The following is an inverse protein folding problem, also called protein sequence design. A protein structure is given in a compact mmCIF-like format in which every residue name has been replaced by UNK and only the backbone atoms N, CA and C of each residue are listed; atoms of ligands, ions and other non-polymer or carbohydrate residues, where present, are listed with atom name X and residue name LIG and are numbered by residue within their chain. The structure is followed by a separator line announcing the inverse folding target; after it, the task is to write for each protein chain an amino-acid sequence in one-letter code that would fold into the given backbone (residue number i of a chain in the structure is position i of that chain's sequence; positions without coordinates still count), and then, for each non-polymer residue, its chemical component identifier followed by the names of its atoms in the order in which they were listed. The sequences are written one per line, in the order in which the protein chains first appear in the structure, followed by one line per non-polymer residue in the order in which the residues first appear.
data_IF_095104443095
#
_entry.id   IF_095104443095
#
_cell.length_a   1.000
_cell.length_b   1.000
_cell.length_c   1.000
_cell.angle_alpha   90.00
_cell.angle_beta   90.00
_cell.angle_gamma   90.00
#
_symmetry.space_group_name_H-M   'P 1'
#
loop_
_entity.id
_entity.type
_entity.pdbx_description
1 polymer ?
#
# COMPACT_ATOMS: atom_id res chain seq x y z
N UNK A 1 -13.75 10.95 3.68
CA UNK A 1 -12.16 10.95 4.09
C UNK A 1 -11.54 10.88 3.16
N UNK A 2 -10.25 11.56 3.13
CA UNK A 2 -8.88 11.56 2.19
C UNK A 2 -7.83 10.78 2.64
N UNK A 3 -7.03 10.11 2.39
CA UNK A 3 -5.59 9.61 2.72
C UNK A 3 -4.86 9.99 1.65
N UNK A 4 -3.74 10.21 2.40
CA UNK A 4 -2.26 11.11 1.82
C UNK A 4 -1.69 11.14 2.32
N UNK A 5 0.16 11.07 1.75
CA UNK A 5 1.36 11.30 1.91
C UNK A 5 2.79 10.39 1.49
N UNK A 6 3.53 10.61 1.65
CA UNK A 6 4.78 10.46 0.59
C UNK A 6 6.06 11.19 1.55
N UNK A 7 7.35 10.15 1.45
CA UNK A 7 8.27 10.67 1.62
C UNK A 7 8.66 10.27 2.92
N UNK A 8 9.41 11.19 3.37
CA UNK A 8 9.92 11.08 5.04
C UNK A 8 8.80 11.53 6.00
N UNK A 9 7.59 11.59 5.51
CA UNK A 9 6.06 11.74 6.64
C UNK A 9 5.29 10.98 6.66
N UNK A 10 4.13 11.17 7.40
CA UNK A 10 3.54 10.19 7.65
C UNK A 10 2.50 10.00 6.66
N UNK A 11 1.62 9.13 6.94
CA UNK A 11 0.48 8.46 6.19
C UNK A 11 -0.41 9.42 7.12
N UNK A 12 -1.12 10.06 5.90
CA UNK A 12 -2.39 10.72 7.09
C UNK A 12 -4.08 10.76 6.20
N UNK A 13 -4.94 11.01 7.40
CA UNK A 13 -6.25 10.96 7.03
C UNK A 13 -6.76 12.28 7.30
N UNK A 14 -7.99 12.90 7.00
CA UNK A 14 -9.03 13.80 7.31
C UNK A 14 -10.38 13.78 6.51
N UNK A 15 -10.99 14.34 7.34
CA UNK A 15 -12.82 14.39 6.81
C UNK A 15 -12.66 15.24 5.33
N UNK A 16 -13.58 14.57 4.30
CA UNK A 16 -13.81 15.51 3.59
C UNK A 16 -15.17 16.40 3.64
N UNK A 17 -15.41 17.75 3.03
CA UNK A 17 -16.59 17.93 3.17
C UNK A 17 -17.78 17.42 2.27
N UNK A 18 -19.12 17.24 2.41
CA UNK A 18 -19.73 16.70 1.88
C UNK A 18 -19.46 16.43 0.19
N UNK A 19 -19.33 17.07 -0.27
CA UNK A 19 -19.74 17.65 -2.19
C UNK A 19 -17.94 17.21 -2.31
N UNK A 20 -16.73 16.32 -1.23
CA UNK A 20 -15.78 15.99 -1.46
C UNK A 20 -14.55 17.19 -2.16
N UNK A 21 -14.82 18.09 -2.42
CA UNK A 21 -14.26 19.27 -3.23
C UNK A 21 -13.22 20.22 -1.90
N UNK A 22 -13.51 20.26 -0.96
CA UNK A 22 -12.88 20.43 -0.16
C UNK A 22 -12.65 19.67 1.65
N UNK A 23 -11.30 20.02 2.66
CA UNK A 23 -11.46 19.12 3.72
C UNK A 23 -12.83 19.81 4.03
N UNK A 24 -13.50 18.76 5.50
CA UNK A 24 -14.23 19.45 6.48
C UNK A 24 -13.82 20.22 7.42
N UNK A 25 -15.04 21.20 7.90
CA UNK A 25 -14.44 22.39 8.71
C UNK A 25 -14.50 21.84 9.91
N UNK A 26 -13.69 22.49 10.73
CA UNK A 26 -13.20 21.98 12.14
C UNK A 26 -12.83 20.51 12.45
N UNK A 27 -12.35 20.20 11.29
CA UNK A 27 -11.50 18.83 11.41
C UNK A 27 -9.96 19.04 11.16
N UNK A 28 -9.74 18.18 11.67
CA UNK A 28 -7.61 18.01 11.49
C UNK A 28 -6.87 17.13 10.94
N UNK A 29 -6.25 16.97 10.54
CA UNK A 29 -5.11 15.70 9.91
C UNK A 29 -4.67 14.82 10.90
N UNK A 30 -4.84 13.26 10.74
CA UNK A 30 -4.68 12.72 12.04
C UNK A 30 -3.38 12.00 11.44
N UNK A 31 -2.18 11.36 11.73
CA UNK A 31 -1.09 10.30 10.90
C UNK A 31 -1.14 9.14 11.87
N UNK A 32 -0.95 8.21 10.76
CA UNK A 32 -1.52 7.27 10.90
C UNK A 32 -0.57 5.98 10.64
N UNK A 33 0.33 6.14 9.82
CA UNK A 33 1.67 5.27 9.38
C UNK A 33 2.66 6.15 9.71
N UNK A 34 3.69 5.92 10.24
CA UNK A 34 5.05 6.43 10.03
C UNK A 34 5.84 5.94 9.45
N UNK A 35 6.75 6.86 8.81
CA UNK A 35 8.18 5.84 8.15
C UNK A 35 9.23 5.66 9.31
N UNK A 36 9.94 4.80 9.00
CA UNK A 36 11.15 4.29 10.07
C UNK A 36 10.77 3.20 11.13
N UNK A 37 9.18 3.01 11.01
CA UNK A 37 9.10 1.59 12.14
C UNK A 37 9.32 0.40 12.11
N UNK A 38 9.59 0.04 10.69
CA UNK A 38 10.09 -1.44 10.42
C UNK A 38 11.12 -1.47 10.06
N UNK A 39 11.44 -2.55 10.24
CA UNK A 39 13.29 -2.73 9.14
C UNK A 39 13.31 -2.59 8.02
N UNK A 40 12.74 -3.13 6.80
CA UNK A 40 12.34 -3.79 6.09
C UNK A 40 11.34 -2.77 4.87
N UNK A 41 11.78 -2.14 4.05
CA UNK A 41 11.14 -1.24 3.03
C UNK A 41 10.49 0.24 3.43
N UNK A 42 10.26 0.77 5.08
CA UNK A 42 9.83 1.72 6.13
C UNK A 42 10.89 3.05 5.71
N UNK A 43 12.06 3.00 5.16
CA UNK A 43 12.57 4.24 5.63
C UNK A 43 12.11 5.59 4.55
N UNK A 44 10.69 5.66 3.48
CA UNK A 44 10.26 6.21 3.48
C UNK A 44 8.65 5.58 2.95
N UNK A 45 7.20 6.42 3.14
CA UNK A 45 6.11 5.47 2.77
C UNK A 45 4.99 6.29 2.18
N UNK A 46 4.75 6.24 0.88
CA UNK A 46 3.45 6.85 0.75
C UNK A 46 2.35 5.90 -0.32
N UNK A 47 1.67 6.20 -1.13
CA UNK A 47 0.68 5.66 -1.57
C UNK A 47 0.03 4.84 -1.41
N UNK A 48 -0.88 5.91 -0.34
CA UNK A 48 -2.27 5.55 0.36
C UNK A 48 -3.03 4.49 -0.35
N UNK A 49 -3.66 3.48 0.76
CA UNK A 49 -4.75 3.10 -0.45
C UNK A 49 -6.08 2.04 0.64
N UNK A 50 -7.10 2.36 1.06
CA UNK A 50 -7.77 1.79 2.16
C UNK A 50 -9.51 1.02 1.25
N UNK A 51 -8.88 -0.69 1.89
CA UNK A 51 -10.34 -1.58 1.45
C UNK A 51 -10.62 -2.08 2.80
N UNK A 52 -11.86 -2.29 3.06
CA UNK A 52 -12.85 -2.85 3.96
C UNK A 52 -12.87 -4.20 3.61
N UNK A 53 -12.72 -4.94 4.46
CA UNK A 53 -13.02 -6.31 4.37
C UNK A 53 -13.14 -6.93 5.57
N UNK A 54 -13.88 -8.13 5.93
CA UNK A 54 -14.97 -8.79 7.35
C UNK A 54 -14.24 -7.90 8.67
N UNK A 55 -14.69 -6.95 8.35
CA UNK A 55 -14.85 -6.01 9.91
C UNK A 55 -13.50 -5.35 10.50
N UNK A 56 -12.64 -4.99 9.53
CA UNK A 56 -11.67 -4.16 9.52
C UNK A 56 -11.48 -3.36 7.84
N UNK A 57 -10.73 -2.11 8.33
CA UNK A 57 -9.91 -1.43 7.24
C UNK A 57 -8.32 -1.58 7.19
N UNK A 58 -8.56 -1.91 5.92
CA UNK A 58 -6.82 -2.19 5.44
C UNK A 58 -6.28 -1.18 4.71
N UNK A 59 -4.96 -0.87 5.34
CA UNK A 59 -4.54 0.22 4.75
C UNK A 59 -2.90 -0.30 3.82
N UNK A 60 -3.10 0.32 3.04
CA UNK A 60 -1.93 -0.51 2.08
C UNK A 60 -1.20 1.06 1.58
N UNK A 61 0.21 0.45 1.40
CA UNK A 61 0.76 1.85 1.66
C UNK A 61 2.36 1.25 0.89
N UNK A 62 2.77 2.12 -0.13
CA UNK A 62 4.15 1.25 -0.53
C UNK A 62 5.18 2.20 0.00
N UNK A 63 6.47 1.13 0.67
CA UNK A 63 7.18 1.77 0.99
C UNK A 63 8.62 1.85 -0.06
N UNK A 64 9.63 2.52 0.80
CA UNK A 64 10.87 2.77 -0.23
C UNK A 64 10.73 3.18 -1.21
N UNK A 65 12.14 3.47 -2.12
CA UNK A 65 12.12 4.18 -3.39
C UNK A 65 11.47 3.52 -4.37
N UNK A 66 11.01 3.99 -5.07
CA UNK A 66 9.43 3.70 -6.21
C UNK A 66 10.78 3.65 -7.60
N UNK A 67 11.95 4.23 -7.54
CA UNK A 67 12.01 5.23 -8.65
C UNK A 67 13.45 4.77 -8.72
N UNK A 68 13.93 5.34 -10.54
CA UNK A 68 15.54 5.29 -10.83
C UNK A 68 16.29 3.93 -10.40
N UNK A 69 17.80 3.57 -10.65
CA UNK A 69 18.40 2.66 -10.97
C UNK A 69 18.11 1.74 -9.88
N UNK A 70 18.38 2.24 -8.22
CA UNK A 70 18.19 2.22 -7.05
C UNK A 70 16.83 1.78 -6.45
N UNK A 71 15.75 1.44 -7.59
CA UNK A 71 14.13 1.02 -7.21
C UNK A 71 13.89 0.03 -6.33
N UNK A 72 13.47 0.48 -5.15
CA UNK A 72 12.67 -1.11 -4.42
C UNK A 72 11.96 -0.76 -3.00
N UNK A 73 11.36 -0.61 -4.73
CA UNK A 73 9.60 -0.44 -4.01
C UNK A 73 8.98 -1.54 -3.68
N UNK A 74 7.53 -1.98 -2.47
CA UNK A 74 7.17 -2.79 -1.75
C UNK A 74 5.69 -2.19 -1.19
N UNK A 75 4.91 -3.27 -1.53
CA UNK A 75 3.78 -2.26 -0.74
C UNK A 75 3.43 -3.05 0.88
N UNK A 76 3.29 -2.50 1.70
CA UNK A 76 2.88 -2.88 2.99
C UNK A 76 1.55 -2.77 3.47
N UNK A 77 1.14 -3.50 4.61
CA UNK A 77 -0.61 -3.22 4.95
C UNK A 77 -0.31 -3.31 6.64
N UNK A 78 -1.28 -2.49 6.82
CA UNK A 78 -1.81 -2.49 8.82
C UNK A 78 -3.37 -2.13 8.46
N UNK A 79 -4.13 -2.61 9.17
CA UNK A 79 -5.17 -2.92 9.81
C UNK A 79 -5.49 -2.31 11.19
N UNK A 80 -7.02 -1.86 10.97
CA UNK A 80 -7.85 -1.09 11.73
C UNK A 80 -9.21 -1.57 12.18
N UNK A 81 -9.93 -1.26 12.89
CA UNK A 81 -11.19 -1.43 13.03
C UNK A 81 -12.31 -0.65 13.26
N UNK A 82 -11.37 0.72 13.25
CA UNK A 82 -11.67 2.53 13.04
C UNK A 82 -11.25 2.73 11.39
N UNK A 83 -11.90 3.68 10.62
CA UNK A 83 -11.58 4.00 9.16
C UNK A 83 -9.78 4.74 9.94
N UNK A 84 -10.75 5.96 10.82
CA UNK A 84 -9.02 6.92 11.31
C UNK A 84 -8.48 6.20 12.23
N UNK A 85 -8.40 5.25 12.35
CA UNK A 85 -7.41 4.35 13.32
C UNK A 85 -7.13 4.15 14.66
N UNK A 86 -6.77 3.92 15.54
CA UNK A 86 -4.84 3.54 15.23
C UNK A 86 -5.09 2.54 14.34
N UNK A 87 -4.21 2.14 13.38
CA UNK A 87 -3.71 1.44 12.54
C UNK A 87 -2.71 0.36 13.48
N UNK A 88 -2.99 -0.80 13.36
CA UNK A 88 -1.65 -1.78 13.38
C UNK A 88 -0.69 -2.52 12.15
N UNK A 89 0.04 -2.86 12.31
CA UNK A 89 0.98 -3.18 11.03
C UNK A 89 0.89 -4.97 11.04
N UNK A 90 1.17 -5.30 10.11
CA UNK A 90 1.08 -6.47 9.66
C UNK A 90 2.62 -7.48 10.54
N UNK A 91 3.67 -6.48 10.54
CA UNK A 91 4.75 -7.01 11.37
C UNK A 91 4.05 -7.10 13.05
N UNK A 92 4.11 -6.16 13.70
CA UNK A 92 3.64 -6.18 14.97
C UNK A 92 2.71 -7.30 15.26
N UNK A 93 1.59 -7.21 14.32
CA UNK A 93 0.70 -8.10 14.71
C UNK A 93 0.56 -9.54 14.55
N UNK A 94 1.31 -9.61 13.86
CA UNK A 94 1.88 -11.68 13.91
C UNK A 94 3.58 -11.61 14.27
N UNK A 95 3.92 -10.85 14.67
CA UNK A 95 5.72 -10.68 15.50
C UNK A 95 6.74 -11.39 14.48
N UNK A 96 6.33 -10.26 13.36
CA UNK A 96 7.50 -11.21 12.42
C UNK A 96 8.05 -9.54 11.82
N UNK A 97 9.32 -9.67 10.97
CA UNK A 97 9.99 -8.55 10.67
C UNK A 97 9.53 -7.90 9.62
N UNK A 98 8.73 -7.77 9.14
CA UNK A 98 7.95 -6.79 8.13
C UNK A 98 6.52 -7.06 7.57
N UNK A 99 6.19 -5.98 7.15
CA UNK A 99 4.06 -5.74 6.83
C UNK A 99 4.35 -5.83 5.46
N UNK A 100 5.57 -6.24 4.34
CA UNK A 100 4.96 -6.57 3.34
C UNK A 100 4.41 -7.45 2.30
N UNK A 101 3.65 -7.27 1.72
CA UNK A 101 2.50 -8.06 0.93
C UNK A 101 2.94 -8.12 -0.63
N UNK A 102 3.38 -7.46 -1.12
CA UNK A 102 4.34 -7.56 -2.70
C UNK A 102 5.62 -6.71 -2.61
N UNK A 103 6.24 -7.41 -3.29
CA UNK A 103 7.73 -6.82 -3.00
C UNK A 103 8.62 -7.61 -4.67
N UNK A 104 9.36 -7.12 -5.03
CA UNK A 104 10.21 -7.82 -5.93
C UNK A 104 10.44 -9.02 -6.19
N UNK A 105 10.31 -9.82 -7.21
CA UNK A 105 10.03 -10.98 -7.57
C UNK A 105 11.64 -11.41 -8.64
N UNK A 106 11.39 -12.65 -9.32
CA UNK A 106 12.21 -12.81 -10.63
C UNK A 106 11.90 -11.62 -12.06
N UNK A 107 10.42 -12.15 -12.38
CA UNK A 107 9.69 -11.10 -13.04
C UNK A 107 9.91 -9.51 -12.87
N UNK A 108 9.41 -9.33 -11.74
CA UNK A 108 8.84 -7.62 -11.59
C UNK A 108 9.64 -7.06 -10.40
N UNK A 109 9.94 -5.96 -10.65
CA UNK A 109 10.80 -5.13 -9.76
C UNK A 109 10.37 -3.65 -9.40
N UNK A 110 9.87 -3.72 -8.17
CA UNK A 110 9.63 -2.17 -7.38
C UNK A 110 8.10 -2.03 -8.04
N UNK A 111 7.60 -3.37 -7.73
CA UNK A 111 6.52 -3.03 -7.36
C UNK A 111 5.27 -1.90 -6.32
N UNK A 112 4.41 -1.31 -6.36
CA UNK A 112 3.51 -0.37 -5.45
C UNK A 112 2.69 0.67 -6.09
N UNK A 113 2.53 1.60 -5.56
CA UNK A 113 1.21 2.56 -5.43
C UNK A 113 -0.22 1.93 -6.22
N UNK A 114 -0.61 0.46 -5.33
CA UNK A 114 -1.50 0.06 -5.66
C UNK A 114 -3.06 0.74 -5.18
N UNK A 115 -3.86 0.00 -6.15
CA UNK A 115 -5.08 0.33 -5.28
C UNK A 115 -6.09 -1.35 -5.38
N UNK A 116 -6.95 -1.31 -4.84
CA UNK A 116 -7.83 -2.53 -4.48
C UNK A 116 -9.45 -2.28 -5.00
N UNK A 117 -9.68 -3.63 -5.62
CA UNK A 117 -11.14 -3.26 -6.37
C UNK A 117 -11.65 -4.49 -6.59
N UNK A 118 -13.00 -4.48 -6.53
CA UNK A 118 -13.58 -6.01 -6.66
C UNK A 118 -14.73 -6.59 -7.77
N UNK A 119 -14.25 -7.65 -8.77
CA UNK A 119 -15.06 -7.75 -10.08
C UNK A 119 -16.63 -7.94 -9.15
N UNK A 120 -17.18 -7.97 -10.24
CA UNK A 120 -18.80 -8.38 -10.53
C UNK A 120 -19.26 -9.64 -9.52
N UNK A 121 -18.02 -10.84 -9.56
CA UNK A 121 -18.20 -12.08 -8.65
C UNK A 121 -17.87 -11.69 -7.32
N UNK A 122 -17.64 -10.69 -6.52
CA UNK A 122 -17.11 -10.55 -5.59
C UNK A 122 -15.42 -10.73 -4.82
N UNK A 123 -14.75 -11.05 -6.16
CA UNK A 123 -13.59 -11.72 -6.21
C UNK A 123 -12.14 -10.27 -5.91
N UNK A 124 -11.62 -9.56 -5.40
CA UNK A 124 -10.63 -9.02 -4.90
C UNK A 124 -9.63 -8.84 -6.19
N UNK A 125 -8.86 -7.90 -6.41
CA UNK A 125 -7.79 -7.50 -7.13
C UNK A 125 -7.40 -6.34 -7.00
N UNK A 126 -6.00 -6.73 -6.76
CA UNK A 126 -4.83 -5.67 -6.87
C UNK A 126 -4.45 -5.23 -8.20
N UNK A 127 -4.83 -3.78 -8.69
CA UNK A 127 -3.77 -2.70 -9.72
C UNK A 127 -2.89 -2.51 -9.02
N UNK A 128 -1.26 -2.49 -9.69
CA UNK A 128 -0.24 -2.04 -9.21
C UNK A 128 0.65 -1.47 -10.49
N UNK A 129 1.82 -1.01 -10.42
CA UNK A 129 2.81 -0.64 -11.07
C UNK A 129 3.82 -1.66 -10.59
N UNK A 130 4.31 -2.18 -11.72
CA UNK A 130 5.84 -2.59 -11.70
C UNK A 130 7.31 -2.42 -13.01
N UNK A 131 8.11 -2.86 -12.78
CA UNK A 131 9.20 -2.45 -13.95
C UNK A 131 9.34 -3.95 -14.04
N UNK A 132 9.10 -4.36 -15.50
CA UNK A 132 9.72 -6.30 -15.93
C UNK A 132 11.17 -6.00 -15.47
N UNK A 133 11.38 -7.13 -14.75
CA UNK A 133 13.23 -7.54 -14.33
C UNK A 133 14.06 -7.23 -15.83
N UNK A 134 13.10 -7.86 -17.10
CA UNK A 134 13.90 -7.41 -18.21
C UNK A 134 14.35 -6.33 -18.70
N UNK A 135 13.83 -5.04 -17.97
CA UNK A 135 13.88 -3.80 -18.08
C UNK A 135 15.27 -3.19 -16.91
N UNK A 136 15.41 -3.77 -16.36
CA UNK A 136 16.74 -3.83 -15.24
C UNK A 136 17.99 -2.91 -16.21
N UNK A 137 18.25 -3.11 -17.07
CA UNK A 137 19.04 -2.43 -17.34
C UNK A 137 18.67 -1.56 -18.27
N UNK A 138 17.34 -1.10 -18.75
CA UNK A 138 17.08 -0.36 -19.83
C UNK A 138 17.27 1.35 -18.80
N UNK A 139 17.02 2.24 -19.17
CA UNK A 139 17.47 4.10 -18.76
C UNK A 139 16.37 3.93 -18.78
N UNK A 140 15.28 3.41 -19.04
CA UNK A 140 13.80 3.76 -19.64
C UNK A 140 12.81 3.28 -18.29
N UNK A 141 13.15 2.38 -17.49
CA UNK A 141 12.65 1.85 -16.43
C UNK A 141 11.17 1.66 -16.95
N UNK A 142 10.56 1.26 -17.80
CA UNK A 142 8.79 1.11 -18.25
C UNK A 142 8.06 0.17 -17.29
N UNK A 143 7.34 1.47 -16.46
CA UNK A 143 6.34 1.11 -15.80
C UNK A 143 5.80 0.03 -16.59
N UNK A 144 4.94 -0.75 -16.09
CA UNK A 144 3.53 -1.35 -16.44
C UNK A 144 2.58 -1.53 -15.70
N UNK A 145 1.28 -1.30 -16.23
CA UNK A 145 0.44 -2.00 -15.31
C UNK A 145 -0.05 -3.47 -15.18
N UNK A 146 0.08 -4.17 -13.60
CA UNK A 146 0.04 -5.05 -13.13
C UNK A 146 -1.69 -5.16 -12.47
N UNK A 147 -2.08 -6.47 -12.54
CA UNK A 147 -3.58 -6.64 -12.13
C UNK A 147 -3.32 -8.23 -11.67
N UNK A 148 -3.28 -8.62 -10.22
CA UNK A 148 -2.87 -9.75 -9.16
C UNK A 148 -4.34 -10.18 -8.65
N UNK A 149 -4.57 -11.42 -8.31
CA UNK A 149 -5.42 -11.64 -7.78
C UNK A 149 -5.27 -11.50 -5.94
N UNK A 150 -6.10 -10.82 -5.54
CA UNK A 150 -6.10 -10.58 -3.85
C UNK A 150 -7.04 -11.70 -3.15
N UNK A 151 -6.27 -12.22 -1.95
CA UNK A 151 -7.22 -13.35 -1.07
C UNK A 151 -6.83 -12.82 0.16
N UNK A 152 -7.74 -12.71 0.97
CA UNK A 152 -7.39 -12.70 2.63
C UNK A 152 -7.18 -14.45 3.55
N UNK A 153 -6.36 -14.18 3.86
CA UNK A 153 -5.62 -15.95 4.59
C UNK A 153 -5.59 -15.27 6.26
N UNK A 154 -6.23 -15.97 7.17
CA UNK A 154 -5.91 -15.99 8.60
C UNK A 154 -6.32 -14.18 9.27
N UNK A 155 -7.03 -13.58 7.60
CA UNK A 155 -7.21 -12.20 8.59
C UNK A 155 -6.22 -11.22 7.77
N UNK A 156 -5.13 -11.40 7.03
CA UNK A 156 -4.08 -10.82 6.15
C UNK A 156 -4.36 -11.48 4.73
N UNK A 157 -3.81 -9.83 4.10
CA UNK A 157 -4.13 -10.38 2.48
C UNK A 157 -2.75 -10.89 2.03
N UNK A 158 -2.67 -11.91 0.76
CA UNK A 158 -2.62 -12.85 0.24
C UNK A 158 -2.51 -12.22 -1.30
N UNK A 159 -1.63 -12.04 -1.98
CA UNK A 159 -1.67 -11.29 -3.60
C UNK A 159 -1.02 -12.89 -4.23
N UNK A 160 -1.64 -13.16 -5.37
CA UNK A 160 -1.26 -14.41 -6.17
C UNK A 160 -0.28 -13.36 -7.06
N UNK A 161 1.39 -13.56 -7.28
CA UNK A 161 1.88 -12.98 -8.34
C UNK A 161 1.80 -14.11 -9.32
N UNK A 162 1.87 -13.74 -10.46
CA UNK A 162 2.87 -15.22 -11.43
C UNK A 162 3.84 -15.00 -11.72
N UNK A 163 4.36 -16.28 -11.42
CA UNK A 163 6.16 -16.66 -10.95
C UNK A 163 6.72 -16.85 -12.32
#
# INVERSE_FOLDING_TARGET
YLFWGSGFQPIKVRELSRDWTAFAENTTSKSLIYPREEEAYSNLIEGAWVDFFNGFYYLYYSGDNCCGLNANYAVMVARSKNLTGPYSTMAKVKGIKSSVVLAKNDNWLAPGHNSIFEDKNGQRWMAYHAIPATELASQTQKRVMCISRLSYKNGWPEIEIDK
#
